data_IF_822710390047
#
_entry.id   IF_822710390047
#
_cell.length_a   1.000
_cell.length_b   1.000
_cell.length_c   1.000
_cell.angle_alpha   90.00
_cell.angle_beta   90.00
_cell.angle_gamma   90.00
#
_symmetry.space_group_name_H-M   'P 1'
#
loop_
_entity.id
_entity.type
_entity.pdbx_description
1 polymer ?
#
# COMPACT_ATOMS: atom_id res chain seq x y z
N UNK A 1 1.51 -10.30 0.55
CA UNK A 1 3.10 -10.15 0.22
C UNK A 1 2.99 -8.80 1.11
N UNK A 2 2.00 -7.67 1.12
CA UNK A 2 2.19 -6.58 1.33
C UNK A 2 2.27 -6.25 2.79
N UNK A 3 1.69 -6.97 3.79
CA UNK A 3 1.64 -7.22 5.21
C UNK A 3 2.93 -7.59 5.88
N UNK A 4 2.94 -7.02 7.39
CA UNK A 4 3.52 -7.28 8.09
C UNK A 4 4.02 -8.97 8.50
N UNK A 5 2.87 -9.40 8.97
CA UNK A 5 3.10 -11.08 8.73
C UNK A 5 3.37 -11.35 7.73
N UNK A 6 3.40 -11.37 6.71
CA UNK A 6 3.85 -12.13 5.51
C UNK A 6 5.25 -11.84 5.58
N UNK A 7 6.16 -11.30 5.75
CA UNK A 7 7.69 -11.59 5.89
C UNK A 7 8.14 -12.31 6.74
N UNK A 8 8.06 -12.63 7.36
CA UNK A 8 9.30 -13.62 8.17
C UNK A 8 8.83 -15.46 7.26
N UNK A 9 7.61 -15.44 6.59
CA UNK A 9 7.38 -16.57 5.60
C UNK A 9 8.44 -16.41 4.46
N UNK A 10 8.18 -15.27 3.87
CA UNK A 10 9.01 -14.62 3.02
C UNK A 10 10.99 -15.03 3.12
N UNK A 11 11.17 -14.28 4.21
CA UNK A 11 12.66 -15.20 4.81
C UNK A 11 12.83 -16.40 4.69
N UNK A 12 12.36 -16.93 5.35
CA UNK A 12 12.67 -18.64 5.28
C UNK A 12 12.51 -18.74 4.44
N UNK A 13 11.53 -18.57 3.59
CA UNK A 13 11.25 -19.33 1.78
C UNK A 13 12.58 -18.93 1.06
N UNK A 14 13.54 -17.43 1.06
CA UNK A 14 14.46 -16.96 0.54
C UNK A 14 15.50 -17.93 1.24
N UNK A 15 15.86 -17.94 2.58
CA UNK A 15 16.57 -18.99 3.30
C UNK A 15 17.11 -20.33 2.64
N UNK A 16 15.93 -20.79 2.54
CA UNK A 16 15.14 -22.13 1.88
C UNK A 16 16.36 -22.17 0.71
N UNK A 17 15.89 -21.44 0.06
CA UNK A 17 16.10 -21.35 -1.14
C UNK A 17 17.39 -21.06 -1.77
N UNK A 18 18.23 -20.13 -0.84
CA UNK A 18 19.63 -20.10 -1.10
C UNK A 18 20.37 -21.22 0.30
N UNK A 19 20.23 -21.83 0.74
CA UNK A 19 20.78 -23.18 1.58
C UNK A 19 20.67 -24.45 0.68
N UNK A 20 19.79 -24.20 -0.30
CA UNK A 20 19.24 -25.15 -1.69
C UNK A 20 19.14 -26.70 -1.07
N UNK A 21 18.43 -26.68 0.50
CA UNK A 21 17.44 -27.36 0.50
C UNK A 21 15.88 -27.59 0.12
N UNK A 22 16.32 -28.41 -0.80
CA UNK A 22 15.04 -29.18 -1.43
C UNK A 22 13.37 -28.12 -1.63
N UNK A 23 13.17 -28.30 -3.34
CA UNK A 23 11.83 -28.33 -3.69
C UNK A 23 10.53 -28.25 -2.92
N UNK A 24 10.58 -29.20 -1.93
CA UNK A 24 9.38 -29.57 -1.19
C UNK A 24 8.96 -28.51 -0.11
N UNK A 25 10.27 -28.04 1.07
CA UNK A 25 9.76 -26.68 1.72
C UNK A 25 9.98 -25.65 1.17
N UNK A 26 10.51 -24.98 0.01
CA UNK A 26 10.52 -23.62 -0.58
C UNK A 26 8.62 -24.01 -1.12
N UNK A 27 8.84 -24.99 -1.53
CA UNK A 27 6.95 -24.98 -2.05
C UNK A 27 5.99 -24.75 -1.06
N UNK A 28 5.83 -24.92 -0.02
CA UNK A 28 4.97 -25.13 1.36
C UNK A 28 5.00 -23.15 1.43
N UNK A 29 5.88 -22.87 1.46
CA UNK A 29 6.48 -21.60 1.61
C UNK A 29 5.91 -20.44 0.68
N UNK A 30 6.04 -20.79 -0.67
CA UNK A 30 5.84 -19.88 -1.80
C UNK A 30 4.50 -20.43 -2.45
N UNK A 31 3.86 -21.52 -1.81
CA UNK A 31 2.28 -21.66 -1.99
C UNK A 31 1.79 -20.72 -1.23
N UNK A 32 1.87 -20.70 0.27
CA UNK A 32 1.17 -19.56 0.43
C UNK A 32 1.18 -18.29 0.39
N UNK A 33 2.51 -17.90 -0.48
CA UNK A 33 3.05 -16.39 -0.94
C UNK A 33 2.37 -15.90 -2.25
N UNK A 34 2.02 -17.49 -2.74
CA UNK A 34 1.45 -17.29 -4.00
C UNK A 34 -0.47 -17.03 -3.64
N UNK A 35 -1.04 -17.51 -2.84
CA UNK A 35 -2.22 -17.27 -2.31
C UNK A 35 -2.73 -15.59 -1.94
N UNK A 36 -1.15 -15.53 -1.52
CA UNK A 36 -1.09 -13.90 -0.58
C UNK A 36 -0.14 -12.88 -1.95
N UNK A 37 -0.51 -13.41 -2.91
CA UNK A 37 0.01 -12.12 -3.80
C UNK A 37 -0.76 -11.66 -4.81
N UNK A 38 -0.76 -10.23 -4.86
CA UNK A 38 -1.18 -9.06 -5.77
C UNK A 38 -1.93 -9.58 -6.94
N UNK A 39 -3.03 -10.15 -7.43
CA UNK A 39 -3.50 -10.84 -8.55
C UNK A 39 -4.57 -9.07 -9.00
N UNK A 40 -4.27 -9.66 -10.62
CA UNK A 40 -5.49 -9.09 -11.49
C UNK A 40 -6.74 -9.70 -11.18
N UNK A 41 -7.74 -8.46 -11.26
CA UNK A 41 -9.27 -9.19 -10.91
C UNK A 41 -10.43 -8.16 -11.47
N UNK A 42 -11.30 -8.34 -12.35
CA UNK A 42 -12.23 -7.46 -13.31
C UNK A 42 -13.16 -6.49 -12.44
N UNK A 43 -13.33 -7.23 -11.27
CA UNK A 43 -13.77 -5.63 -10.07
C UNK A 43 -12.91 -4.71 -9.63
N UNK A 44 -11.74 -5.22 -9.57
CA UNK A 44 -10.35 -4.06 -8.95
C UNK A 44 -10.08 -3.20 -9.94
N UNK A 45 -9.58 -3.71 -10.97
CA UNK A 45 -9.34 -3.15 -12.25
C UNK A 45 -10.16 -2.73 -12.96
N UNK A 46 -11.80 -2.35 -12.56
CA UNK A 46 -13.03 -1.82 -12.87
C UNK A 46 -13.19 -0.56 -12.08
N UNK A 47 -12.56 -0.46 -11.53
CA UNK A 47 -12.94 0.75 -10.22
C UNK A 47 -11.39 1.44 -10.50
N UNK A 48 -10.58 0.94 -10.57
CA UNK A 48 -8.96 1.53 -10.63
C UNK A 48 -8.53 2.36 -11.80
N UNK A 49 -8.93 1.33 -12.92
CA UNK A 49 -8.79 2.01 -14.39
C UNK A 49 -10.03 3.13 -14.47
N UNK A 50 -11.42 2.81 -13.62
CA UNK A 50 -12.71 3.87 -14.32
C UNK A 50 -12.40 5.16 -13.78
N UNK A 51 -11.50 5.01 -12.07
CA UNK A 51 -11.52 6.46 -11.98
C UNK A 51 -10.10 7.19 -12.26
N UNK A 52 -8.72 6.35 -12.18
CA UNK A 52 -7.61 7.03 -13.02
C UNK A 52 -8.06 7.73 -13.84
N UNK A 53 -7.40 8.89 -14.57
CA UNK A 53 -6.68 9.12 -15.82
C UNK A 53 -5.52 8.32 -16.78
N UNK A 54 -5.93 7.44 -17.17
CA UNK A 54 -4.83 6.64 -17.65
C UNK A 54 -4.33 7.33 -18.75
N UNK A 55 -3.13 7.02 -19.32
CA UNK A 55 -2.03 7.30 -20.05
C UNK A 55 -2.86 6.22 -21.46
N UNK A 56 -3.03 6.86 -22.48
CA UNK A 56 -3.31 6.62 -24.09
C UNK A 56 -2.33 6.07 -25.09
N UNK A 57 -0.74 6.35 -24.80
CA UNK A 57 0.29 6.40 -24.92
C UNK A 57 0.88 4.67 -25.13
N UNK A 58 1.44 4.27 -26.17
CA UNK A 58 1.69 2.66 -26.31
C UNK A 58 2.50 2.07 -25.46
N UNK A 59 3.98 3.21 -25.40
CA UNK A 59 4.79 2.86 -24.77
C UNK A 59 4.57 3.59 -22.97
N UNK A 60 3.39 4.24 -22.64
CA UNK A 60 3.49 4.13 -21.69
C UNK A 60 4.16 3.25 -20.02
N UNK A 61 3.57 2.32 -20.40
CA UNK A 61 3.83 1.24 -19.22
C UNK A 61 5.31 0.28 -19.37
N UNK A 62 5.68 0.81 -20.36
CA UNK A 62 7.42 0.54 -20.79
C UNK A 62 8.35 1.70 -19.87
N UNK A 63 7.67 2.94 -20.07
CA UNK A 63 8.25 3.96 -19.57
C UNK A 63 8.20 3.80 -17.90
N UNK A 64 6.61 3.77 -17.75
CA UNK A 64 6.78 3.58 -16.39
C UNK A 64 7.52 2.28 -15.28
N UNK A 65 7.81 1.17 -15.63
CA UNK A 65 8.23 0.38 -15.66
C UNK A 65 10.04 0.85 -15.61
N UNK A 66 10.60 1.22 -16.68
CA UNK A 66 11.67 1.89 -16.66
C UNK A 66 11.96 3.18 -15.39
N UNK A 67 11.38 3.61 -15.43
CA UNK A 67 11.35 4.49 -13.94
C UNK A 67 10.82 3.97 -12.53
N UNK A 68 10.23 2.81 -12.46
CA UNK A 68 9.57 2.34 -11.06
C UNK A 68 10.97 1.43 -10.68
N UNK A 69 11.80 0.53 -11.52
CA UNK A 69 12.61 -0.26 -11.53
C UNK A 69 13.92 0.99 -11.07
N UNK A 70 14.10 2.12 -11.30
CA UNK A 70 14.71 3.31 -10.47
C UNK A 70 14.70 3.17 -9.59
N UNK A 71 13.31 4.13 -9.07
CA UNK A 71 13.24 4.90 -8.24
C UNK A 71 12.43 4.03 -7.30
N UNK A 72 11.58 2.53 -7.41
CA UNK A 72 10.89 2.06 -6.30
C UNK A 72 11.47 0.14 -6.58
N UNK A 73 12.35 0.09 -6.94
CA UNK A 73 13.23 -1.47 -7.30
C UNK A 73 12.23 -2.09 -6.46
N UNK A 74 11.98 -2.74 -4.92
CA UNK A 74 11.10 -3.34 -4.28
C UNK A 74 10.00 -3.34 -4.59
N UNK A 75 9.25 -2.71 -5.07
CA UNK A 75 7.40 -3.08 -5.09
C UNK A 75 6.57 -2.22 -6.24
N UNK A 76 7.85 -1.34 -7.08
CA UNK A 76 7.30 -0.25 -8.07
C UNK A 76 7.39 -1.10 -9.46
N UNK A 77 7.90 -2.00 -9.93
CA UNK A 77 7.55 -3.24 -11.14
C UNK A 77 6.46 -3.98 -10.47
N UNK A 78 6.29 -4.42 -9.44
CA UNK A 78 4.83 -4.90 -8.72
C UNK A 78 3.61 -4.35 -9.32
N UNK A 79 3.82 -3.14 -8.99
CA UNK A 79 2.16 -1.94 -9.00
C UNK A 79 2.30 -1.56 -10.46
N UNK A 80 3.44 -0.82 -11.07
CA UNK A 80 3.82 -1.29 -13.03
C UNK A 80 2.94 -2.29 -13.80
N UNK A 81 2.96 -3.38 -13.13
CA UNK A 81 2.57 -4.31 -13.80
C UNK A 81 0.85 -4.64 -13.94
N UNK A 82 0.62 -4.61 -12.29
CA UNK A 82 -0.96 -4.42 -12.49
C UNK A 82 -1.59 -3.21 -12.91
N UNK A 83 -0.92 -1.95 -12.81
CA UNK A 83 -1.40 -1.25 -13.71
C UNK A 83 -1.43 -0.82 -14.94
N UNK A 84 -0.96 -2.01 -15.47
CA UNK A 84 -0.45 -1.94 -17.22
C UNK A 84 -2.05 -2.38 -17.96
N UNK A 85 -2.94 -2.99 -16.85
CA UNK A 85 -3.98 -3.61 -17.41
C UNK A 85 -5.24 -2.14 -17.84
N UNK A 86 -4.62 -0.75 -17.12
CA UNK A 86 -5.86 0.04 -17.45
C UNK A 86 -5.22 1.15 -18.29
N UNK A 87 -4.31 1.07 -18.99
CA UNK A 87 -4.10 1.65 -20.55
C UNK A 87 -5.10 1.70 -21.60
N UNK A 88 -5.93 0.47 -21.71
CA UNK A 88 -6.47 -0.19 -22.70
C UNK A 88 -7.96 -0.17 -21.79
N UNK A 89 -8.42 0.36 -20.64
CA UNK A 89 -9.67 0.16 -20.43
C UNK A 89 -10.48 1.03 -21.26
N UNK A 90 -11.53 0.30 -21.21
CA UNK A 90 -12.44 1.21 -22.42
C UNK A 90 -13.34 2.31 -21.24
N UNK A 91 -13.27 2.24 -20.51
CA UNK A 91 -14.68 2.97 -20.08
C UNK A 91 -14.03 3.80 -18.93
N UNK A 92 -14.38 5.40 -18.32
CA UNK A 92 -14.14 5.98 -17.15
C UNK A 92 -15.38 6.61 -16.41
N UNK A 93 -14.91 6.19 -14.88
CA UNK A 93 -16.30 6.10 -14.09
C UNK A 93 -16.98 7.52 -14.15
N UNK A 94 -18.43 8.11 -14.70
CA UNK A 94 -19.24 9.28 -14.46
C UNK A 94 -18.54 9.85 -13.13
N UNK A 95 -18.95 9.24 -12.10
CA UNK A 95 -18.68 9.47 -10.78
C UNK A 95 -17.06 10.03 -10.18
N UNK A 96 -16.17 9.90 -11.14
CA UNK A 96 -14.39 9.71 -11.07
C UNK A 96 -14.18 11.01 -10.34
N UNK A 97 -14.11 11.40 -9.27
CA UNK A 97 -13.97 12.27 -8.43
C UNK A 97 -12.44 12.90 -8.80
N UNK A 98 -11.69 13.54 -9.33
CA UNK A 98 -10.62 14.45 -10.20
C UNK A 98 -9.99 15.21 -8.96
N UNK A 99 -10.82 15.89 -8.43
CA UNK A 99 -10.45 17.43 -7.18
C UNK A 99 -11.62 18.50 -7.84
N UNK A 100 -11.59 19.24 -7.09
CA UNK A 100 -10.54 19.67 -6.48
C UNK A 100 -9.97 18.83 -4.92
N UNK A 101 -8.90 18.51 -4.33
CA UNK A 101 -8.56 18.00 -3.37
C UNK A 101 -8.27 19.00 -2.27
N UNK A 102 -8.22 19.87 -2.05
CA UNK A 102 -8.32 20.67 -0.94
C UNK A 102 -9.60 21.35 -0.40
N UNK A 103 -10.29 20.61 -0.12
CA UNK A 103 -11.95 20.65 1.15
C UNK A 103 -11.34 20.59 2.17
N UNK A 104 -12.03 21.85 3.06
CA UNK A 104 -12.38 21.59 4.60
C UNK A 104 -13.65 20.87 4.52
N UNK A 105 -12.85 20.35 5.85
CA UNK A 105 -14.11 19.04 6.50
C UNK A 105 -14.54 19.69 7.59
N UNK A 106 -15.89 19.33 7.70
CA UNK A 106 -16.72 19.89 9.46
C UNK A 106 -16.35 18.71 10.57
N UNK A 107 -15.25 18.38 10.36
CA UNK A 107 -14.54 17.07 11.44
C UNK A 107 -12.96 16.93 11.09
N UNK A 108 -11.94 17.12 11.82
CA UNK A 108 -10.67 16.79 11.72
C UNK A 108 -10.48 15.40 11.05
N UNK A 109 -9.74 14.99 10.16
CA UNK A 109 -9.45 13.59 9.42
C UNK A 109 -7.84 13.55 10.37
N UNK A 110 -8.34 11.67 10.78
CA UNK A 110 -7.43 10.94 11.17
C UNK A 110 -6.68 10.45 10.19
N UNK A 111 -5.14 10.58 9.47
CA UNK A 111 -5.02 9.83 8.24
C UNK A 111 -3.60 9.13 9.04
N UNK A 112 -3.58 7.85 9.09
CA UNK A 112 -2.58 6.58 9.54
C UNK A 112 -2.02 6.13 8.18
N UNK A 113 -0.78 6.05 8.34
CA UNK A 113 0.20 5.37 7.42
C UNK A 113 1.48 4.59 7.98
N UNK A 114 1.78 3.54 7.42
CA UNK A 114 3.15 2.65 8.35
C UNK A 114 4.43 3.84 7.55
N UNK A 115 5.14 3.92 7.56
CA UNK A 115 6.32 4.35 7.31
C UNK A 115 6.84 3.83 6.32
N UNK A 116 6.50 2.25 6.28
CA UNK A 116 7.26 1.76 5.28
C UNK A 116 6.29 0.67 4.47
N UNK A 117 5.07 1.34 4.59
CA UNK A 117 4.23 0.72 3.62
C UNK A 117 4.04 0.77 2.03
N UNK A 118 4.21 -0.54 1.50
CA UNK A 118 4.50 -1.09 0.22
C UNK A 118 3.31 -0.68 -0.97
N UNK A 119 2.43 -0.32 -0.54
CA UNK A 119 1.18 -0.70 -1.47
C UNK A 119 0.44 1.31 -1.45
N UNK A 120 0.87 1.65 -0.22
CA UNK A 120 0.21 3.28 -0.36
C UNK A 120 1.08 3.93 0.76
N UNK A 121 2.69 4.43 -0.22
CA UNK A 121 3.78 4.98 0.76
C UNK A 121 3.24 6.22 1.60
N UNK A 122 4.05 6.20 2.67
CA UNK A 122 3.80 7.20 3.55
C UNK A 122 4.12 9.03 2.60
N UNK A 123 4.90 8.81 1.71
CA UNK A 123 4.84 10.02 0.56
C UNK A 123 3.54 10.48 0.19
N UNK A 124 2.53 9.60 -0.20
CA UNK A 124 0.97 10.04 -0.61
C UNK A 124 0.38 9.94 0.80
N UNK A 125 0.62 9.58 1.68
CA UNK A 125 -0.53 10.25 2.95
C UNK A 125 0.24 11.46 3.50
N UNK A 126 1.53 11.62 3.29
CA UNK A 126 1.74 13.23 3.15
C UNK A 126 1.50 14.32 2.39
N UNK A 127 1.19 13.74 1.31
CA UNK A 127 0.30 14.65 0.12
C UNK A 127 -0.86 14.57 0.20
N UNK A 128 -1.79 13.64 1.08
CA UNK A 128 -2.99 13.69 1.44
C UNK A 128 -3.07 14.57 2.58
N UNK A 129 -2.49 14.66 3.81
CA UNK A 129 -2.50 15.38 4.64
C UNK A 129 -2.09 17.22 4.50
N UNK A 130 -1.31 17.24 3.34
CA UNK A 130 -1.31 18.40 2.85
C UNK A 130 -2.74 19.48 2.26
N UNK A 131 -3.25 18.16 1.43
CA UNK A 131 -4.23 18.51 0.75
C UNK A 131 -5.81 18.75 1.51
N UNK A 132 -5.53 18.11 3.14
CA UNK A 132 -6.79 17.87 3.63
C UNK A 132 -6.34 18.69 4.99
N UNK A 133 -6.25 20.30 4.90
CA UNK A 133 -6.43 21.06 5.89
C UNK A 133 -6.63 20.84 7.20
N UNK A 134 -7.45 20.44 7.33
CA UNK A 134 -7.88 19.86 8.63
C UNK A 134 -7.72 18.69 9.18
N UNK A 135 -6.54 18.17 9.25
CA UNK A 135 -6.30 16.24 9.32
C UNK A 135 -5.15 16.38 10.31
N UNK A 136 -4.81 15.37 10.96
CA UNK A 136 -3.59 14.99 11.38
C UNK A 136 -3.05 13.53 10.65
N UNK A 137 -1.89 13.29 10.27
CA UNK A 137 -1.39 12.25 10.14
C UNK A 137 -0.45 11.68 11.29
N UNK A 138 -0.40 10.63 11.68
CA UNK A 138 0.48 9.78 12.60
C UNK A 138 0.99 8.80 11.55
N UNK A 139 2.15 8.90 11.56
CA UNK A 139 3.19 7.75 11.29
C UNK A 139 3.09 6.38 12.47
N UNK A 140 3.13 5.27 11.72
CA UNK A 140 3.52 4.18 12.04
C UNK A 140 4.82 3.64 11.97
N UNK A 141 5.16 3.59 12.72
CA UNK A 141 6.96 2.74 12.34
C UNK A 141 6.90 1.28 12.68
N UNK A 142 6.28 0.85 11.13
CA UNK A 142 6.45 -0.28 10.72
C UNK A 142 6.45 -0.36 9.21
N UNK A 143 6.69 -2.32 8.85
CA UNK A 143 6.23 -2.43 7.92
C UNK A 143 5.13 -2.94 7.40
N UNK A 144 4.60 -2.91 5.79
CA UNK A 144 4.00 -3.71 5.35
C UNK A 144 2.54 -2.58 5.25
N UNK A 145 1.34 -3.18 4.50
CA UNK A 145 0.71 -2.02 4.31
C UNK A 145 -0.77 -2.12 5.42
N UNK A 146 -1.35 -0.85 5.71
CA UNK A 146 -2.27 -1.21 6.65
C UNK A 146 -1.67 -1.05 8.28
N UNK A 147 -2.22 -0.33 8.81
CA UNK A 147 -1.62 -0.28 10.65
C UNK A 147 -2.69 -1.11 11.48
N UNK A 148 -4.11 -1.52 11.01
CA UNK A 148 -4.73 -2.22 11.53
C UNK A 148 -4.66 -3.21 12.75
N UNK A 149 -4.62 -3.37 14.19
CA UNK A 149 -4.41 -4.47 14.92
C UNK A 149 -3.15 -4.20 15.99
N UNK A 150 -2.32 -3.00 15.49
CA UNK A 150 -1.60 -2.51 16.15
C UNK A 150 -1.71 -1.45 17.72
N UNK A 151 -1.42 -1.71 18.66
CA UNK A 151 -1.80 -1.22 19.88
C UNK A 151 -1.98 -0.20 19.92
N UNK A 152 -0.49 0.77 19.66
CA UNK A 152 -0.59 1.80 19.10
C UNK A 152 -1.71 2.71 18.96
N UNK A 153 -2.38 2.20 17.13
CA UNK A 153 -2.71 2.69 16.47
C UNK A 153 -4.34 2.42 16.95
N UNK A 154 -4.86 1.32 17.67
CA UNK A 154 -6.12 1.05 17.94
C UNK A 154 -6.91 2.39 19.21
N UNK A 155 -5.44 2.34 20.30
CA UNK A 155 -5.59 3.67 21.08
C UNK A 155 -5.85 5.02 20.62
N UNK A 156 -5.09 5.22 19.10
CA UNK A 156 -5.37 6.23 18.41
C UNK A 156 -6.61 5.94 17.46
N UNK A 157 -7.24 5.56 17.16
CA UNK A 157 -8.72 4.70 16.53
C UNK A 157 -9.89 5.43 17.76
N UNK A 158 -9.13 4.59 18.66
CA UNK A 158 -10.37 4.79 20.02
C UNK A 158 -10.89 6.54 20.38
N UNK A 159 -9.72 7.04 20.77
CA UNK A 159 -9.64 8.67 21.00
C UNK A 159 -10.22 9.17 20.26
N UNK A 160 -9.69 9.17 18.84
CA UNK A 160 -10.01 9.76 17.48
C UNK A 160 -12.13 9.75 17.45
N UNK A 161 -12.26 8.06 17.10
CA UNK A 161 -13.83 7.99 16.97
C UNK A 161 -14.95 8.48 18.23
N UNK A 162 -14.18 8.15 19.16
CA UNK A 162 -15.07 8.55 20.69
C UNK A 162 -15.20 9.74 21.15
N UNK A 163 -13.94 10.37 20.88
CA UNK A 163 -13.89 11.72 21.29
C UNK A 163 -13.11 13.06 20.42
N UNK A 164 -13.08 12.71 19.31
CA UNK A 164 -12.74 13.62 18.01
C UNK A 164 -11.03 14.05 18.32
N UNK A 165 -10.20 13.19 19.17
CA UNK A 165 -8.74 13.86 20.05
C UNK A 165 -8.08 13.07 18.79
N UNK A 166 -7.37 13.92 18.16
CA UNK A 166 -6.25 13.80 17.48
C UNK A 166 -4.55 13.26 18.19
N UNK A 167 -4.18 11.64 17.55
CA UNK A 167 -2.83 11.70 18.55
C UNK A 167 -1.80 12.37 17.44
N UNK A 168 -0.68 13.13 18.51
CA UNK A 168 0.80 13.54 17.67
C UNK A 168 2.17 12.37 18.07
N UNK A 169 3.14 12.68 17.29
CA UNK A 169 4.10 11.61 17.80
C UNK A 169 4.20 10.72 16.35
N UNK A 170 4.84 9.70 16.90
CA UNK A 170 4.97 8.09 16.21
C UNK A 170 4.71 7.04 16.54
N UNK A 171 3.57 6.14 16.31
CA UNK A 171 3.34 5.01 16.90
C UNK A 171 4.45 3.69 16.29
N UNK A 172 5.20 3.38 17.28
CA UNK A 172 6.06 2.02 16.86
C UNK A 172 4.89 0.29 16.90
N UNK A 173 5.59 -0.43 16.48
CA UNK A 173 4.78 -1.66 16.22
C UNK A 173 5.23 -2.36 17.29
N UNK A 174 4.15 -3.13 17.00
CA UNK A 174 4.12 -4.38 18.36
C UNK A 174 5.09 -4.99 18.77
N UNK A 175 5.64 -5.59 17.60
CA UNK A 175 6.85 -6.20 17.37
C UNK A 175 8.02 -5.98 16.46
N UNK A 176 9.11 -6.05 16.37
CA UNK A 176 9.93 -5.92 15.53
C UNK A 176 10.13 -6.51 14.27
N UNK A 177 10.26 -6.06 12.98
CA UNK A 177 10.07 -6.69 12.05
C UNK A 177 11.17 -8.31 11.94
N UNK A 178 12.29 -8.21 12.55
CA UNK A 178 13.03 -9.00 12.75
C UNK A 178 13.51 -9.71 14.14
N UNK A 179 13.51 -10.72 14.60
CA UNK A 179 14.07 -10.73 15.69
C UNK A 179 15.36 -10.26 16.18
#
# INVERSE_FOLDING_TARGET
MTSADTYPVLMSAIQDLYQGDTARKASSSLSLLKNKAQQVTPSFEGVACGETTNPTNRDAAVRSAAWTTRTAPDFGPLWTWIGSACRTWPATSPGAYRGPWQKWTTAPILIVNNTHDPSTPITGATALHRLMPNSALLPVANYGHGAVGISCVGKAYEAYLLRGALPSGTCQADTPLFP
#
